data_IF_212716412076
#
_entry.id   IF_212716412076
#
_cell.length_a   1.000
_cell.length_b   1.000
_cell.length_c   1.000
_cell.angle_alpha   90.00
_cell.angle_beta   90.00
_cell.angle_gamma   90.00
#
_symmetry.space_group_name_H-M   'P 1'
#
loop_
_entity.id
_entity.type
_entity.pdbx_description
1 polymer ?
#
# COMPACT_ATOMS: atom_id res chain seq x y z
N UNK A 1 -35.47 -31.15 -17.70
CA UNK A 1 -33.97 -30.69 -17.71
C UNK A 1 -35.04 -29.00 -17.82
N UNK A 2 -34.62 -27.91 -17.03
CA UNK A 2 -34.72 -26.36 -16.75
C UNK A 2 -33.86 -25.45 -17.32
N UNK A 3 -33.84 -24.74 -18.12
CA UNK A 3 -32.54 -24.08 -18.51
C UNK A 3 -32.34 -22.67 -17.65
N UNK A 4 -32.05 -22.42 -16.83
CA UNK A 4 -31.87 -20.79 -15.90
C UNK A 4 -31.12 -19.62 -16.73
N UNK A 5 -32.05 -19.15 -17.45
CA UNK A 5 -31.29 -17.76 -17.94
C UNK A 5 -30.96 -16.69 -16.93
N UNK A 6 -29.62 -16.64 -16.53
CA UNK A 6 -29.35 -15.31 -15.97
C UNK A 6 -29.34 -13.94 -16.88
N UNK A 7 -30.41 -13.05 -16.59
CA UNK A 7 -30.43 -11.78 -16.82
C UNK A 7 -29.14 -11.02 -15.73
N UNK A 8 -28.54 -10.34 -16.93
CA UNK A 8 -27.46 -9.47 -16.39
C UNK A 8 -28.10 -8.17 -16.28
N UNK A 9 -28.41 -7.51 -15.42
CA UNK A 9 -29.09 -5.79 -14.95
C UNK A 9 -27.40 -4.59 -15.89
N UNK A 10 -27.80 -4.49 -17.28
CA UNK A 10 -26.73 -3.05 -17.53
C UNK A 10 -27.11 -1.90 -16.57
N UNK A 11 -26.62 -1.12 -16.24
CA UNK A 11 -26.32 -0.34 -14.88
C UNK A 11 -26.10 0.71 -16.00
N UNK A 12 -26.42 1.09 -16.55
CA UNK A 12 -25.87 2.89 -17.13
C UNK A 12 -25.85 4.02 -16.40
N UNK A 13 -24.68 4.39 -16.06
CA UNK A 13 -24.11 5.39 -14.96
C UNK A 13 -24.38 6.91 -15.92
N UNK A 14 -25.44 7.11 -15.08
CA UNK A 14 -25.49 8.75 -15.87
C UNK A 14 -24.42 9.77 -15.36
N UNK A 15 -23.27 9.85 -16.09
CA UNK A 15 -22.20 11.39 -15.38
C UNK A 15 -23.06 12.89 -15.76
N UNK A 16 -23.51 12.97 -14.92
CA UNK A 16 -23.69 14.83 -14.46
C UNK A 16 -22.50 15.60 -14.20
N UNK A 17 -22.08 16.30 -15.72
CA UNK A 17 -21.42 17.04 -15.71
C UNK A 17 -21.69 18.82 -15.10
N UNK A 18 -21.51 19.23 -13.23
CA UNK A 18 -22.21 20.42 -13.67
C UNK A 18 -20.79 21.43 -13.59
N UNK A 19 -21.03 22.39 -14.92
CA UNK A 19 -20.07 23.32 -14.60
C UNK A 19 -20.75 24.58 -15.19
N UNK A 20 -20.56 25.63 -14.73
CA UNK A 20 -21.33 26.98 -14.47
C UNK A 20 -22.26 27.15 -13.78
N UNK A 21 -22.20 28.84 -13.13
CA UNK A 21 -21.82 29.94 -13.15
C UNK A 21 -22.75 31.12 -12.70
N UNK A 22 -22.76 31.87 -11.73
CA UNK A 22 -23.23 33.14 -11.91
C UNK A 22 -25.06 32.91 -11.35
N UNK A 23 -25.08 33.55 -10.07
CA UNK A 23 -25.80 35.17 -9.86
C UNK A 23 -25.30 35.79 -8.40
N UNK A 24 -25.02 36.86 -8.40
CA UNK A 24 -25.42 37.61 -7.23
C UNK A 24 -26.90 37.63 -6.48
N UNK A 25 -26.47 37.34 -5.41
CA UNK A 25 -27.90 38.13 -4.19
C UNK A 25 -27.64 38.28 -2.86
N UNK A 26 -27.81 38.96 -2.26
CA UNK A 26 -27.39 39.43 -0.75
C UNK A 26 -28.72 39.07 -0.13
N UNK A 27 -28.64 38.13 0.83
CA UNK A 27 -29.60 38.30 2.04
C UNK A 27 -29.05 38.56 3.18
N UNK A 28 -29.19 39.32 4.09
CA UNK A 28 -28.61 38.95 5.90
C UNK A 28 -30.08 38.31 6.64
N UNK A 29 -29.50 37.41 7.25
CA UNK A 29 -30.07 37.03 8.53
C UNK A 29 -29.75 35.98 9.90
N UNK A 30 -28.84 36.73 10.49
CA UNK A 30 -29.27 36.89 11.99
C UNK A 30 -29.71 35.86 12.75
N UNK A 31 -28.78 34.94 13.42
CA UNK A 31 -29.09 34.65 14.92
C UNK A 31 -29.52 33.21 14.56
N UNK A 32 -28.97 32.34 15.80
CA UNK A 32 -27.99 32.22 16.91
C UNK A 32 -28.20 30.91 17.11
N UNK A 33 -27.16 30.40 18.13
CA UNK A 33 -26.47 28.57 18.74
C UNK A 33 -27.31 28.13 19.56
N UNK A 34 -27.44 26.85 19.93
CA UNK A 34 -27.75 25.83 20.66
C UNK A 34 -27.87 24.24 20.11
N UNK A 35 -26.62 24.00 20.58
CA UNK A 35 -27.42 22.15 20.32
C UNK A 35 -25.71 21.37 20.89
N UNK A 36 -25.42 21.08 22.10
CA UNK A 36 -23.90 20.38 21.91
C UNK A 36 -24.91 18.90 22.22
N UNK A 37 -23.89 18.12 21.72
CA UNK A 37 -23.90 16.33 22.35
C UNK A 37 -24.80 15.68 21.78
N UNK A 38 -24.11 14.02 21.40
CA UNK A 38 -22.87 13.73 21.90
C UNK A 38 -21.75 12.90 20.92
N UNK A 39 -20.64 13.06 22.19
CA UNK A 39 -19.49 12.06 21.65
C UNK A 39 -19.73 10.82 21.62
N UNK A 40 -19.66 10.08 20.97
CA UNK A 40 -19.64 8.83 20.67
C UNK A 40 -17.96 8.41 20.66
N UNK A 41 -17.46 7.92 22.18
CA UNK A 41 -16.57 7.32 22.76
C UNK A 41 -17.01 5.65 22.52
N UNK A 42 -16.29 5.60 20.99
CA UNK A 42 -16.35 3.72 20.67
C UNK A 42 -15.13 3.64 21.28
N UNK A 43 -15.12 2.57 22.28
CA UNK A 43 -14.03 1.83 23.10
C UNK A 43 -13.72 0.81 22.49
N UNK A 44 -12.66 0.95 21.46
CA UNK A 44 -11.77 -0.31 20.76
C UNK A 44 -11.31 -0.75 21.69
N UNK A 45 -11.48 -2.11 22.06
CA UNK A 45 -10.52 -3.40 23.21
C UNK A 45 -9.57 -3.30 22.47
N UNK A 46 -8.39 -2.55 22.28
CA UNK A 46 -7.05 -3.11 22.03
C UNK A 46 -6.62 -4.13 23.14
N UNK A 47 -6.37 -5.66 22.48
CA UNK A 47 -5.09 -6.30 22.54
C UNK A 47 -4.32 -6.45 22.87
N UNK A 48 -3.58 -5.78 23.95
CA UNK A 48 -1.91 -5.73 23.88
C UNK A 48 -1.16 -7.32 23.98
N UNK A 49 -0.63 -8.06 22.82
CA UNK A 49 0.19 -8.74 22.96
C UNK A 49 1.56 -8.74 23.77
N UNK A 50 1.51 -8.71 24.56
CA UNK A 50 3.13 -8.31 24.66
C UNK A 50 3.74 -9.77 24.30
N UNK A 51 5.23 -9.23 24.51
CA UNK A 51 6.81 -10.30 25.10
C UNK A 51 7.05 -10.93 23.44
N UNK A 52 8.67 -10.49 23.15
CA UNK A 52 9.42 -11.16 22.58
C UNK A 52 10.83 -10.09 22.29
N UNK A 53 11.26 -9.70 22.85
CA UNK A 53 12.27 -9.22 22.89
C UNK A 53 13.81 -10.60 22.62
N UNK A 54 13.73 -11.10 21.14
CA UNK A 54 15.24 -12.13 21.22
C UNK A 54 16.41 -11.39 20.72
N UNK A 55 17.02 -11.14 21.31
CA UNK A 55 18.59 -10.68 21.27
C UNK A 55 19.43 -11.36 20.38
N UNK A 56 20.02 -10.98 19.22
CA UNK A 56 21.13 -12.22 18.69
C UNK A 56 22.38 -11.30 18.37
N UNK A 57 22.78 -10.72 19.24
CA UNK A 57 24.26 -10.21 19.40
C UNK A 57 25.24 -11.79 19.02
N UNK A 58 25.36 -11.73 17.38
CA UNK A 58 26.96 -12.90 17.10
C UNK A 58 28.05 -11.96 16.56
N UNK A 59 28.85 -11.93 17.96
CA UNK A 59 29.70 -11.35 17.75
C UNK A 59 31.07 -12.95 17.30
N UNK A 60 31.92 -12.21 15.76
CA UNK A 60 32.67 -13.35 15.84
C UNK A 60 33.72 -12.42 14.98
N UNK A 61 34.50 -11.75 15.83
CA UNK A 61 35.86 -11.63 15.95
C UNK A 61 36.96 -12.66 16.33
N UNK A 62 37.15 -12.95 14.76
CA UNK A 62 38.76 -14.03 14.42
C UNK A 62 39.34 -12.97 13.57
N UNK A 63 40.55 -12.80 14.19
CA UNK A 63 41.68 -11.79 13.32
C UNK A 63 43.11 -13.01 13.39
N UNK A 64 44.16 -13.22 12.62
CA UNK A 64 45.30 -13.60 12.74
C UNK A 64 45.42 -15.13 12.01
N UNK A 65 45.28 -15.09 10.63
CA UNK A 65 46.44 -15.82 10.03
C UNK A 65 47.54 -15.14 8.85
N UNK A 66 48.92 -15.27 9.37
CA UNK A 66 49.79 -14.34 8.88
C UNK A 66 50.70 -16.00 7.45
N UNK A 67 50.46 -15.01 6.32
CA UNK A 67 50.80 -15.53 4.96
C UNK A 67 51.58 -14.83 4.49
N UNK A 68 53.03 -14.88 4.14
CA UNK A 68 54.27 -14.36 3.74
C UNK A 68 54.22 -13.67 2.20
N UNK A 69 54.83 -12.86 1.50
CA UNK A 69 54.87 -12.59 0.32
C UNK A 69 55.44 -13.17 -1.31
N UNK A 70 54.56 -13.75 -1.93
CA UNK A 70 55.52 -14.25 -3.22
C UNK A 70 54.20 -15.35 -4.17
N UNK A 71 54.28 -13.91 -5.15
CA UNK A 71 53.83 -14.75 -7.07
C UNK A 71 53.60 -13.61 -7.46
N UNK A 72 54.28 -12.84 -8.36
CA UNK A 72 53.52 -12.46 -9.52
C UNK A 72 52.52 -13.84 -10.86
N UNK A 73 51.87 -13.35 -10.95
CA UNK A 73 50.64 -14.23 -11.34
C UNK A 73 49.47 -13.15 -12.30
N UNK A 74 49.39 -12.93 -12.99
CA UNK A 74 48.05 -11.86 -13.58
C UNK A 74 46.88 -13.13 -13.56
N UNK A 75 46.33 -12.43 -12.42
CA UNK A 75 44.88 -13.12 -12.38
C UNK A 75 44.06 -12.10 -12.89
N UNK A 76 43.58 -12.09 -14.10
CA UNK A 76 42.60 -11.30 -14.36
C UNK A 76 41.20 -11.83 -13.52
N UNK A 77 40.69 -10.91 -12.74
CA UNK A 77 39.62 -11.23 -12.33
C UNK A 77 38.31 -10.69 -12.99
N UNK A 78 38.36 -12.16 -13.24
CA UNK A 78 36.36 -12.31 -13.61
C UNK A 78 35.54 -11.64 -12.48
N UNK A 79 35.13 -10.22 -12.24
CA UNK A 79 34.51 -10.09 -11.65
C UNK A 79 33.25 -10.21 -12.05
N UNK A 80 32.63 -11.96 -11.30
CA UNK A 80 31.03 -12.05 -11.22
C UNK A 80 30.84 -10.99 -10.85
N UNK A 81 29.92 -10.57 -12.01
CA UNK A 81 28.67 -9.17 -11.81
C UNK A 81 27.44 -10.38 -11.05
N UNK A 82 27.43 -10.81 -10.08
CA UNK A 82 26.57 -11.64 -9.57
C UNK A 82 25.06 -10.67 -9.50
N UNK A 83 24.25 -9.85 -10.48
CA UNK A 83 23.62 -9.18 -10.20
C UNK A 83 22.53 -10.04 -9.29
N UNK A 84 22.12 -9.63 -8.51
CA UNK A 84 21.70 -10.09 -7.08
C UNK A 84 20.43 -9.72 -7.80
N UNK A 85 18.74 -10.10 -7.61
CA UNK A 85 17.91 -9.89 -8.01
C UNK A 85 17.72 -8.85 -7.21
N UNK A 86 16.93 -7.88 -8.10
CA UNK A 86 16.19 -6.72 -6.92
C UNK A 86 15.37 -6.67 -6.03
N UNK A 87 16.07 -6.65 -4.92
CA UNK A 87 15.34 -7.07 -3.45
C UNK A 87 14.34 -6.47 -3.44
N UNK A 88 13.09 -7.52 -2.73
CA UNK A 88 11.86 -6.65 -2.44
C UNK A 88 11.87 -5.61 -1.23
N UNK A 89 11.07 -4.72 -1.32
CA UNK A 89 11.68 -3.70 -0.08
C UNK A 89 10.72 -4.38 1.25
N UNK A 90 11.25 -4.00 2.11
CA UNK A 90 10.89 -4.44 3.50
C UNK A 90 9.23 -4.24 3.19
N UNK A 91 8.56 -4.60 3.80
CA UNK A 91 6.79 -4.37 3.98
C UNK A 91 6.06 -5.38 5.49
N UNK A 92 5.04 -4.53 5.75
CA UNK A 92 4.16 -5.07 6.96
C UNK A 92 3.01 -4.78 6.46
N UNK A 93 2.15 -6.12 6.12
CA UNK A 93 1.02 -6.05 6.33
C UNK A 93 0.30 -5.36 7.65
N UNK A 94 -0.47 -3.89 7.71
CA UNK A 94 -0.70 -3.34 9.58
C UNK A 94 -2.21 -3.53 9.35
N UNK A 95 -2.69 -3.86 8.38
CA UNK A 95 -4.69 -4.30 8.21
C UNK A 95 -4.84 -5.31 6.99
N UNK A 96 -5.48 -6.19 7.90
CA UNK A 96 -6.13 -7.04 6.79
C UNK A 96 -7.81 -7.17 6.91
N UNK A 97 -8.79 -6.87 6.44
CA UNK A 97 -10.17 -6.67 6.42
C UNK A 97 -10.32 -7.83 5.05
N UNK A 98 -11.69 -8.58 5.99
CA UNK A 98 -12.29 -9.54 5.17
C UNK A 98 -13.68 -9.09 5.41
N UNK A 99 -14.35 -8.98 4.13
CA UNK A 99 -15.55 -8.26 4.02
C UNK A 99 -16.60 -9.61 2.94
N UNK A 100 -17.37 -10.03 3.08
CA UNK A 100 -18.07 -10.67 1.94
C UNK A 100 -17.33 -11.35 0.96
N UNK A 101 -16.08 -12.07 1.33
CA UNK A 101 -15.69 -13.49 0.85
C UNK A 101 -14.17 -12.75 -0.14
N UNK A 102 -14.22 -11.22 0.37
CA UNK A 102 -12.94 -10.45 -0.28
C UNK A 102 -12.15 -9.83 0.99
N UNK A 103 -10.75 -10.25 0.45
CA UNK A 103 -9.78 -9.53 1.42
C UNK A 103 -9.01 -8.49 0.88
N UNK A 104 -9.13 -7.40 1.84
CA UNK A 104 -8.34 -5.93 1.58
C UNK A 104 -7.02 -5.69 2.69
N UNK A 105 -6.02 -5.93 2.26
CA UNK A 105 -4.89 -5.31 2.54
C UNK A 105 -4.29 -3.94 2.67
N UNK A 106 -3.89 -3.87 3.46
CA UNK A 106 -3.20 -2.43 3.86
C UNK A 106 -2.05 -2.72 4.16
N UNK A 107 -0.93 -2.57 3.68
CA UNK A 107 0.53 -2.39 3.27
C UNK A 107 1.48 -1.60 4.07
N UNK A 108 2.09 -1.07 4.69
CA UNK A 108 3.38 -0.44 4.65
C UNK A 108 4.43 -0.87 4.28
N UNK A 109 5.42 0.36 2.95
CA UNK A 109 6.32 -0.05 3.27
C UNK A 109 6.92 1.16 3.71
N UNK A 110 8.29 0.94 4.20
CA UNK A 110 9.29 1.58 5.04
C UNK A 110 9.46 3.13 3.89
N UNK A 111 9.48 4.48 4.28
CA UNK A 111 9.65 5.35 2.98
C UNK A 111 11.37 5.24 2.85
N UNK A 112 11.18 4.53 1.21
CA UNK A 112 12.33 4.82 0.34
C UNK A 112 12.28 4.88 -0.73
N UNK A 113 13.55 5.51 -1.51
CA UNK A 113 13.77 5.50 -3.29
C UNK A 113 13.57 4.28 -3.85
N UNK A 114 12.21 3.41 -3.91
CA UNK A 114 12.20 2.44 -4.67
C UNK A 114 12.39 2.32 -5.79
N UNK A 115 12.75 1.73 -6.29
CA UNK A 115 12.62 1.71 -8.45
C UNK A 115 11.08 0.67 -8.39
N UNK A 116 10.50 0.94 -9.46
CA UNK A 116 9.61 0.23 -10.33
C UNK A 116 9.59 -1.54 -9.84
N UNK A 117 10.72 -1.70 -10.26
CA UNK A 117 10.90 -3.34 -10.25
C UNK A 117 10.88 -3.40 -9.06
N UNK A 118 11.22 -2.99 -7.78
CA UNK A 118 10.82 -3.20 -6.93
C UNK A 118 9.77 -3.35 -6.10
N UNK A 119 8.82 -2.36 -6.34
CA UNK A 119 7.34 -2.69 -6.58
C UNK A 119 7.01 -3.52 -6.87
N UNK A 120 7.19 -3.80 -8.24
CA UNK A 120 7.01 -4.73 -9.10
C UNK A 120 6.79 -6.79 -8.53
N UNK A 121 8.15 -6.63 -7.83
CA UNK A 121 8.72 -7.38 -7.03
C UNK A 121 7.83 -7.74 -5.57
N UNK A 122 7.75 -6.70 -5.35
CA UNK A 122 6.54 -6.70 -4.08
C UNK A 122 5.31 -7.12 -4.40
N UNK A 123 4.86 -6.25 -5.24
CA UNK A 123 3.46 -7.49 -5.74
C UNK A 123 3.15 -8.41 -5.77
N UNK A 124 4.20 -9.08 -6.66
CA UNK A 124 4.36 -10.52 -6.83
C UNK A 124 4.20 -10.61 -5.83
N UNK A 125 5.11 -10.92 -4.78
CA UNK A 125 4.94 -11.50 -3.53
C UNK A 125 3.88 -11.02 -2.26
N UNK A 126 3.43 -10.59 -2.74
CA UNK A 126 2.14 -10.16 -1.91
C UNK A 126 1.21 -10.49 -2.42
N UNK A 127 0.53 -10.49 -3.58
CA UNK A 127 0.07 -11.59 -4.70
C UNK A 127 -0.13 -13.00 -4.65
N UNK A 128 1.26 -13.62 -4.70
CA UNK A 128 1.39 -15.22 -3.95
C UNK A 128 1.30 -15.79 -3.24
N UNK A 129 1.46 -14.88 -1.71
CA UNK A 129 1.67 -15.19 -0.35
C UNK A 129 0.43 -14.66 0.06
N UNK A 130 -0.27 -13.81 0.16
CA UNK A 130 -1.67 -13.53 0.54
C UNK A 130 -3.18 -13.83 -0.53
N UNK A 131 -2.86 -13.52 -1.84
CA UNK A 131 -3.95 -13.86 -3.10
C UNK A 131 -5.10 -12.64 -2.42
N UNK A 132 -4.86 -11.28 -2.21
CA UNK A 132 -5.78 -10.54 -2.01
C UNK A 132 -6.57 -10.37 -3.13
N UNK A 133 -7.81 -9.93 -2.60
CA UNK A 133 -8.88 -8.69 -3.43
C UNK A 133 -8.65 -7.61 -3.97
N UNK A 134 -8.02 -6.97 -2.80
CA UNK A 134 -7.73 -5.54 -2.94
C UNK A 134 -6.28 -5.24 -1.77
N UNK A 135 -5.05 -4.38 -2.35
CA UNK A 135 -4.25 -4.53 -1.46
C UNK A 135 -4.10 -2.90 -1.40
N UNK A 136 -3.74 -2.09 -0.42
CA UNK A 136 -3.26 -0.78 -0.47
C UNK A 136 -1.83 -0.48 0.08
N UNK A 137 -0.89 0.08 -0.89
CA UNK A 137 0.83 -0.06 -0.21
C UNK A 137 0.98 1.41 -0.36
N UNK A 138 1.00 1.82 0.91
CA UNK A 138 1.41 3.38 1.78
C UNK A 138 3.08 3.40 2.36
N UNK A 139 3.42 4.57 2.52
CA UNK A 139 4.60 4.83 2.77
C UNK A 139 4.63 5.00 4.35
N UNK A 140 2.88 5.99 4.88
CA UNK A 140 2.87 6.37 5.93
C UNK A 140 2.11 5.23 6.96
N UNK A 141 1.92 5.54 8.35
CA UNK A 141 1.49 4.36 9.46
C UNK A 141 -0.20 5.12 9.07
N UNK A 142 0.16 6.84 9.10
CA UNK A 142 -1.64 7.47 8.98
C UNK A 142 -1.87 7.80 8.19
N UNK A 143 -1.49 7.41 6.86
CA UNK A 143 -2.34 6.88 5.98
C UNK A 143 -2.78 5.86 5.60
N UNK A 144 -2.23 4.65 6.25
CA UNK A 144 -2.45 3.36 6.60
C UNK A 144 -3.34 3.07 7.69
N UNK A 145 -3.69 3.89 8.19
CA UNK A 145 -5.02 3.61 9.29
C UNK A 145 -6.17 4.82 8.30
N UNK A 146 -6.15 5.97 7.34
CA UNK A 146 -7.04 6.23 6.81
C UNK A 146 -7.37 5.38 5.70
N UNK A 147 -6.71 4.45 5.15
CA UNK A 147 -7.37 3.57 4.03
C UNK A 147 -8.10 2.51 4.58
N UNK A 148 -8.55 2.66 5.67
CA UNK A 148 -9.01 1.95 6.29
C UNK A 148 -10.49 1.96 7.04
N UNK A 149 -10.32 3.45 6.32
CA UNK A 149 -12.01 4.42 6.58
C UNK A 149 -12.80 4.82 6.37
N UNK A 150 -14.14 4.25 6.11
CA UNK A 150 -15.25 4.16 5.66
C UNK A 150 -15.92 5.57 5.35
N UNK A 151 -15.50 6.94 5.73
CA UNK A 151 -15.73 8.13 5.50
C UNK A 151 -14.72 8.44 5.82
N UNK A 152 -13.96 8.86 4.51
CA UNK A 152 -12.87 9.78 4.24
C UNK A 152 -13.45 11.81 4.28
N UNK A 153 -12.70 12.57 4.46
CA UNK A 153 -13.11 13.96 4.07
C UNK A 153 -11.90 13.77 2.94
N UNK A 154 -12.83 14.95 1.95
CA UNK A 154 -11.45 15.11 0.94
C UNK A 154 -9.88 15.42 0.94
N UNK A 155 -9.94 16.08 1.99
CA UNK A 155 -8.25 16.58 2.41
C UNK A 155 -7.93 15.17 3.02
N UNK A 156 -8.50 14.52 3.93
CA UNK A 156 -8.20 12.77 3.92
C UNK A 156 -8.09 12.17 2.52
N UNK A 157 -8.66 12.22 1.97
CA UNK A 157 -8.63 11.27 0.57
C UNK A 157 -7.64 11.86 -0.45
N UNK A 158 -7.34 13.04 0.05
CA UNK A 158 -5.75 13.75 -0.83
C UNK A 158 -4.66 13.51 -0.04
N UNK A 159 -4.35 12.99 1.40
CA UNK A 159 -3.62 12.59 2.26
C UNK A 159 -3.18 10.92 1.93
N UNK A 160 -4.00 10.52 1.79
CA UNK A 160 -4.12 8.95 1.68
C UNK A 160 -3.52 8.80 -0.14
N UNK A 161 -4.22 9.67 -1.23
CA UNK A 161 -3.51 9.48 -2.65
C UNK A 161 -1.82 9.37 -2.86
N UNK A 162 -1.80 10.70 -1.95
CA UNK A 162 -0.25 11.59 -2.05
C UNK A 162 0.71 9.97 -1.30
N UNK A 163 0.47 10.02 -0.51
CA UNK A 163 0.62 9.03 0.29
C UNK A 163 0.91 6.80 0.00
N UNK A 164 -0.16 6.79 -1.53
CA UNK A 164 -0.07 5.61 -1.72
C UNK A 164 1.13 5.54 -2.98
N UNK A 165 1.74 4.16 -2.93
CA UNK A 165 2.30 3.95 -3.90
C UNK A 165 1.92 2.77 -5.40
N UNK A 166 1.01 1.82 -4.75
CA UNK A 166 0.01 1.38 -5.59
C UNK A 166 -1.52 0.98 -5.06
N UNK A 167 -1.85 0.59 -5.79
CA UNK A 167 -3.04 -0.63 -5.68
C UNK A 167 -3.16 -1.37 -6.63
N UNK A 168 -3.69 -2.67 -5.91
CA UNK A 168 -4.19 -3.78 -6.44
C UNK A 168 -5.45 -3.88 -6.22
N UNK A 169 -6.38 -4.55 -7.10
CA UNK A 169 -7.64 -4.25 -7.53
C UNK A 169 -7.81 -5.61 -8.50
N UNK A 170 -8.76 -6.53 -8.34
CA UNK A 170 -9.30 -7.54 -8.45
C UNK A 170 -8.41 -8.96 -8.26
N UNK A 171 -7.45 -8.56 -7.11
CA UNK A 171 -6.01 -9.57 -7.23
C UNK A 171 -5.36 -9.65 -8.39
N UNK A 172 -5.21 -8.74 -8.92
CA UNK A 172 -4.32 -9.01 -10.17
C UNK A 172 -3.82 -7.55 -11.01
N UNK A 173 -5.08 -6.49 -10.78
CA UNK A 173 -4.75 -5.51 -11.70
C UNK A 173 -4.26 -4.57 -10.33
N UNK A 174 -2.94 -3.69 -10.81
CA UNK A 174 -1.94 -2.94 -10.17
C UNK A 174 -2.01 -1.46 -10.94
N UNK A 175 -2.22 -0.44 -9.92
CA UNK A 175 -1.93 0.72 -10.69
C UNK A 175 -1.46 1.51 -9.47
N UNK A 176 -0.03 2.09 -9.76
CA UNK A 176 0.75 2.70 -9.89
C UNK A 176 0.70 4.27 -9.03
N UNK A 177 0.66 5.01 -8.08
CA UNK A 177 -0.26 6.34 -7.48
C UNK A 177 1.21 7.23 -7.03
N UNK A 178 0.76 8.68 -6.76
CA UNK A 178 1.82 9.24 -6.66
C UNK A 178 2.99 9.44 -7.20
N UNK A 179 4.31 9.45 -6.82
CA UNK A 179 5.75 9.37 -7.46
C UNK A 179 5.98 8.37 -8.58
N UNK A 180 5.20 7.24 -8.09
CA UNK A 180 5.30 5.86 -9.18
C UNK A 180 3.62 5.55 -10.61
N UNK A 181 3.36 6.71 -10.29
CA UNK A 181 1.92 7.28 -11.34
C UNK A 181 2.46 6.99 -12.77
N UNK A 182 3.72 7.30 -13.34
CA UNK A 182 4.20 7.21 -14.54
C UNK A 182 4.44 6.01 -14.99
N UNK A 183 4.55 5.18 -14.01
CA UNK A 183 4.90 3.60 -14.37
C UNK A 183 3.51 2.83 -14.88
N UNK A 184 1.74 4.16 -14.81
CA UNK A 184 0.79 3.03 -14.89
C UNK A 184 0.46 1.98 -14.39
N UNK A 185 -0.42 1.23 -15.23
CA UNK A 185 -1.16 -0.05 -14.63
C UNK A 185 -0.14 -0.97 -15.25
N UNK A 186 -0.52 -2.40 -14.54
CA UNK A 186 -0.28 -3.43 -15.06
C UNK A 186 -0.89 -4.68 -14.45
N UNK A 187 -1.12 -5.91 -15.13
CA UNK A 187 -1.94 -6.91 -14.67
C UNK A 187 -0.97 -8.12 -14.28
N UNK A 188 -0.81 -8.58 -13.24
CA UNK A 188 -0.25 -9.92 -12.65
C UNK A 188 -0.68 -11.38 -13.39
N UNK A 189 0.00 -11.74 -13.50
CA UNK A 189 -0.07 -13.05 -14.51
C UNK A 189 -0.45 -13.08 -15.84
N UNK A 190 -0.31 -12.04 -16.52
CA UNK A 190 -0.93 -11.95 -18.19
C UNK A 190 0.08 -12.96 -18.85
#
# INVERSE_FOLDING_TARGET
>A
MMAARRTVPVIAVVLALGACGGDDSTSETTSAPTGASPTTTSTAVIEMVESGADTSATAASVAEDAVEPGGDGASQEEGADTTLPPAIPPYEVIHRLIANDRTTLVILVEPGAYSTVQLENLVYDVVDTYSPNTAIVVDDRAAADLAIKDDLTPEEQSTLDARTFLRIENGVDVTFHGPYADAGGMTVGS
#
